data_IF_106560988157
#
_entry.id   IF_106560988157
#
_cell.length_a   1.000
_cell.length_b   1.000
_cell.length_c   1.000
_cell.angle_alpha   90.00
_cell.angle_beta   90.00
_cell.angle_gamma   90.00
#
_symmetry.space_group_name_H-M   'P 1'
#
loop_
_entity.id
_entity.type
_entity.pdbx_description
1 polymer ?
#
# COMPACT_ATOMS: atom_id res chain seq x y z
N UNK A 1 -18.63 0.39 -18.38
CA UNK A 1 -18.44 1.26 -17.36
C UNK A 1 -17.24 0.17 -16.60
N UNK A 2 -17.64 -0.91 -15.80
CA UNK A 2 -16.35 -1.86 -14.96
C UNK A 2 -15.64 -2.44 -16.09
N UNK A 3 -15.46 -2.61 -17.47
CA UNK A 3 -14.09 -2.86 -17.92
C UNK A 3 -13.45 -1.61 -18.02
N UNK A 4 -13.81 -0.54 -17.80
CA UNK A 4 -13.49 0.61 -18.20
C UNK A 4 -12.55 1.02 -16.54
N UNK A 5 -13.06 0.85 -15.34
CA UNK A 5 -12.21 0.91 -14.64
C UNK A 5 -11.51 -0.15 -14.06
N UNK A 6 -12.19 -1.45 -14.44
CA UNK A 6 -11.06 -2.76 -14.01
C UNK A 6 -9.68 -2.26 -15.24
N UNK A 7 -10.01 -1.87 -16.20
CA UNK A 7 -8.69 -1.64 -17.21
C UNK A 7 -7.69 -0.30 -16.56
N UNK A 8 -8.60 0.63 -15.88
CA UNK A 8 -8.08 1.50 -15.45
C UNK A 8 -6.98 1.19 -14.02
N UNK A 9 -7.29 -0.10 -13.15
CA UNK A 9 -6.92 -0.24 -12.31
C UNK A 9 -5.46 -1.14 -12.83
N UNK A 10 -6.04 -2.18 -13.79
CA UNK A 10 -4.74 -3.08 -14.15
C UNK A 10 -3.57 -2.25 -15.10
N UNK A 11 -3.98 -0.42 -15.40
CA UNK A 11 -3.34 -0.29 -16.01
C UNK A 11 -2.02 0.76 -15.11
N UNK A 12 -2.41 1.18 -13.96
CA UNK A 12 -2.33 1.77 -12.73
C UNK A 12 -1.27 0.79 -11.73
N UNK A 13 -2.01 -0.84 -11.67
CA UNK A 13 -0.99 -1.63 -11.62
C UNK A 13 0.22 -1.84 -12.42
N UNK A 14 0.02 -2.34 -13.24
CA UNK A 14 0.79 -2.46 -14.39
C UNK A 14 2.43 -1.16 -14.71
N UNK A 15 1.62 0.05 -14.64
CA UNK A 15 2.78 1.02 -14.47
C UNK A 15 3.44 0.46 -13.26
N UNK A 16 2.97 0.42 -11.83
CA UNK A 16 4.02 0.45 -10.77
C UNK A 16 4.89 -0.88 -10.74
N UNK A 17 4.30 -2.11 -11.64
CA UNK A 17 5.25 -2.85 -11.58
C UNK A 17 6.36 -3.05 -12.49
N UNK A 18 6.06 -2.51 -13.67
CA UNK A 18 7.03 -1.82 -14.85
C UNK A 18 8.14 -0.59 -14.34
N UNK A 19 7.52 0.00 -13.48
CA UNK A 19 8.54 1.16 -12.47
C UNK A 19 9.86 0.01 -11.58
N UNK A 20 8.88 -0.69 -11.03
CA UNK A 20 9.87 -1.50 -10.27
C UNK A 20 10.67 -2.19 -10.52
N UNK A 21 10.56 -2.72 -11.42
CA UNK A 21 11.31 -3.73 -12.57
C UNK A 21 11.72 -3.44 -13.87
N UNK A 22 11.45 -1.77 -13.76
CA UNK A 22 12.45 -0.99 -14.88
C UNK A 22 13.80 -1.26 -14.82
N UNK A 23 14.71 -1.37 -16.15
CA UNK A 23 15.58 -1.97 -16.46
C UNK A 23 16.93 -0.48 -16.05
N UNK A 24 16.34 0.93 -16.18
CA UNK A 24 17.20 1.71 -15.43
C UNK A 24 16.53 2.17 -14.22
N UNK A 25 17.30 2.79 -13.44
CA UNK A 25 16.73 3.86 -12.08
C UNK A 25 15.90 4.63 -12.01
N UNK A 26 14.57 4.08 -11.68
CA UNK A 26 13.50 5.33 -11.45
C UNK A 26 13.75 6.20 -10.08
N UNK A 27 14.07 6.83 -9.70
CA UNK A 27 13.69 7.78 -8.69
C UNK A 27 12.65 8.49 -8.53
N UNK A 28 11.99 8.55 -7.21
CA UNK A 28 11.06 9.18 -7.25
C UNK A 28 11.15 10.40 -6.21
N UNK A 29 10.16 11.67 -6.14
CA UNK A 29 11.22 12.85 -5.07
C UNK A 29 9.60 13.49 -4.68
N UNK A 30 9.30 12.58 -3.74
CA UNK A 30 7.81 13.25 -3.34
C UNK A 30 7.75 14.45 -2.10
N UNK A 31 6.99 15.05 -2.25
CA UNK A 31 7.03 16.60 -1.28
C UNK A 31 5.62 16.93 -1.04
N UNK A 32 5.20 17.19 -0.44
CA UNK A 32 4.01 17.74 0.80
C UNK A 32 3.38 16.76 0.69
N UNK A 33 1.88 16.48 -0.25
CA UNK A 33 0.69 15.42 0.25
C UNK A 33 1.04 14.13 -1.13
N UNK A 34 1.90 12.90 -0.58
CA UNK A 34 2.17 11.87 -1.32
C UNK A 34 0.80 10.71 -0.88
N UNK A 35 -0.71 10.56 -0.55
CA UNK A 35 -1.52 10.30 -0.54
C UNK A 35 -2.06 9.08 -1.51
N UNK A 36 -2.51 7.86 -0.94
CA UNK A 36 -3.13 7.09 -1.81
C UNK A 36 -2.36 6.18 -3.17
N UNK A 37 -2.65 6.51 -4.76
CA UNK A 37 -1.93 6.53 -5.46
C UNK A 37 -0.27 6.76 -5.63
N UNK A 38 -0.11 8.23 -5.12
CA UNK A 38 0.89 9.08 -4.60
C UNK A 38 2.19 7.92 -4.01
N UNK A 39 1.10 7.21 -2.53
CA UNK A 39 2.40 6.53 -1.60
C UNK A 39 2.50 5.21 -2.96
N UNK A 40 1.49 4.51 -3.16
CA UNK A 40 1.91 3.52 -4.53
C UNK A 40 2.96 3.40 -5.24
N UNK A 41 3.05 4.71 -6.16
CA UNK A 41 4.08 4.88 -6.99
C UNK A 41 5.53 5.36 -6.40
N UNK A 42 5.29 6.50 -5.04
CA UNK A 42 6.68 6.06 -4.32
C UNK A 42 7.12 4.77 -4.01
N UNK A 43 6.20 4.25 -3.59
CA UNK A 43 6.86 2.44 -2.91
C UNK A 43 7.17 1.65 -4.03
N UNK A 44 6.67 1.99 -5.23
CA UNK A 44 7.61 1.05 -6.23
C UNK A 44 8.92 2.12 -7.11
N UNK A 45 9.21 2.74 -6.47
CA UNK A 45 10.29 3.23 -7.24
C UNK A 45 11.71 2.65 -6.83
N UNK A 46 12.96 3.06 -7.72
CA UNK A 46 14.13 2.06 -6.96
C UNK A 46 14.83 2.89 -5.66
N UNK A 47 14.53 4.31 -5.89
CA UNK A 47 15.07 4.70 -4.94
C UNK A 47 14.11 6.31 -4.64
N UNK A 48 13.83 6.19 -2.72
CA UNK A 48 12.99 7.61 -3.18
C UNK A 48 13.73 8.44 -2.27
N UNK A 49 13.92 9.67 -2.61
CA UNK A 49 14.66 10.99 -2.18
C UNK A 49 13.36 11.81 -1.80
N UNK A 50 13.21 11.60 -0.55
CA UNK A 50 11.70 12.14 0.06
C UNK A 50 12.01 13.45 1.11
N UNK A 51 10.93 14.84 0.31
CA UNK A 51 11.42 16.21 1.38
C UNK A 51 10.82 16.16 2.86
N UNK A 52 11.79 16.30 3.76
CA UNK A 52 11.59 15.71 4.87
C UNK A 52 10.28 15.84 5.69
N UNK A 53 9.60 17.32 4.85
CA UNK A 53 7.85 16.96 5.48
C UNK A 53 6.85 16.46 4.21
N UNK A 54 7.38 15.27 3.88
CA UNK A 54 6.06 14.65 3.11
C UNK A 54 5.28 13.99 3.98
N UNK A 55 4.24 14.09 3.98
CA UNK A 55 2.97 13.62 4.23
C UNK A 55 2.15 12.53 3.21
N UNK A 56 2.62 11.51 3.75
CA UNK A 56 2.22 9.96 3.02
C UNK A 56 1.80 8.57 3.73
N UNK A 57 0.98 8.27 3.32
CA UNK A 57 0.19 6.89 4.14
C UNK A 57 -1.12 6.49 2.27
N UNK A 58 -1.13 5.17 2.60
CA UNK A 58 -2.46 4.46 1.93
C UNK A 58 -3.61 5.43 2.90
N UNK A 59 -4.83 6.40 2.02
CA UNK A 59 -6.19 6.53 2.98
C UNK A 59 -7.23 5.77 1.99
N UNK A 60 -6.84 5.35 1.02
CA UNK A 60 -8.24 4.72 0.53
C UNK A 60 -9.49 4.27 1.10
N UNK A 61 -9.41 3.55 2.32
CA UNK A 61 -10.25 3.23 3.24
C UNK A 61 -11.36 4.32 3.75
N UNK A 62 -10.66 5.19 3.84
CA UNK A 62 -11.07 6.42 3.76
C UNK A 62 -12.25 6.97 2.31
N UNK A 63 -12.05 6.47 1.54
CA UNK A 63 -12.78 6.93 0.43
C UNK A 63 -13.75 5.54 -0.04
N UNK A 64 -14.28 4.35 0.99
CA UNK A 64 -14.44 3.80 1.11
C UNK A 64 -14.11 2.57 0.30
N UNK A 65 -12.59 2.00 -0.13
CA UNK A 65 -12.31 1.31 -0.77
C UNK A 65 -10.85 0.89 -0.42
N UNK A 66 -9.71 0.18 -0.93
CA UNK A 66 -9.14 -0.57 -0.78
C UNK A 66 -7.79 -0.15 -1.57
N UNK A 67 -6.68 -0.17 -0.94
CA UNK A 67 -5.30 0.26 -1.95
C UNK A 67 -5.43 -1.06 -3.37
N UNK A 68 -5.15 -0.40 -4.35
CA UNK A 68 -5.56 -1.28 -5.47
C UNK A 68 -4.56 -0.90 -7.08
N UNK A 69 -3.62 0.27 -6.32
CA UNK A 69 -2.43 0.56 -7.16
C UNK A 69 -1.02 -0.56 -6.72
N UNK A 70 -1.46 -1.51 -6.09
CA UNK A 70 -0.35 -2.42 -5.20
C UNK A 70 0.29 -1.82 -3.95
N UNK A 71 -0.62 -1.74 -3.75
CA UNK A 71 -0.53 -0.79 -2.27
C UNK A 71 -0.41 -1.52 -0.77
N UNK A 72 -1.80 -2.71 -1.20
CA UNK A 72 -1.30 -3.72 -0.07
C UNK A 72 -0.48 -5.15 -0.43
N UNK A 73 -0.22 -4.70 -1.72
CA UNK A 73 0.96 -6.17 -1.75
C UNK A 73 2.57 -5.38 -1.54
N UNK A 74 2.78 -3.86 -1.56
CA UNK A 74 4.07 -3.42 -1.49
C UNK A 74 4.17 -3.47 0.16
N UNK A 75 3.23 -3.28 1.12
CA UNK A 75 2.91 -3.48 2.35
C UNK A 75 3.40 -4.38 3.08
N UNK A 76 2.98 -6.12 2.49
CA UNK A 76 2.79 -7.51 2.80
C UNK A 76 4.65 -7.37 2.56
N UNK A 77 5.06 -6.91 1.34
CA UNK A 77 6.07 -7.26 0.99
C UNK A 77 7.63 -6.67 1.97
N UNK A 78 7.19 -5.47 2.20
CA UNK A 78 8.55 -4.43 2.80
C UNK A 78 8.17 -5.25 4.49
N UNK A 79 6.67 -5.43 5.40
CA UNK A 79 6.57 -5.74 6.61
C UNK A 79 6.35 -7.21 6.47
N UNK A 80 5.82 -7.70 6.33
CA UNK A 80 5.22 -9.12 6.56
C UNK A 80 6.75 -10.12 5.87
N UNK A 81 6.93 -9.87 4.64
CA UNK A 81 8.24 -10.82 3.71
C UNK A 81 9.65 -10.79 4.75
N UNK A 82 9.87 -9.39 4.89
CA UNK A 82 11.49 -9.83 6.04
C UNK A 82 11.33 -10.61 6.82
N UNK A 83 10.36 -10.66 7.41
CA UNK A 83 10.27 -11.67 8.97
C UNK A 83 9.97 -12.74 8.55
N UNK A 84 9.10 -13.22 7.58
CA UNK A 84 8.75 -15.06 6.93
C UNK A 84 10.02 -15.64 6.30
N UNK A 85 11.14 -14.86 6.39
CA UNK A 85 11.85 -15.31 5.63
C UNK A 85 13.02 -15.49 6.60
N UNK A 86 12.76 -15.33 7.57
CA UNK A 86 13.83 -15.61 9.25
C UNK A 86 12.76 -17.11 9.69
N UNK A 87 13.65 -18.19 9.99
CA UNK A 87 13.07 -19.05 11.08
C UNK A 87 12.55 -18.66 11.92
N UNK A 88 11.59 -19.70 12.58
CA UNK A 88 10.64 -19.56 13.68
C UNK A 88 9.63 -18.30 13.66
N UNK A 89 9.87 -16.97 12.66
CA UNK A 89 9.12 -15.87 12.86
C UNK A 89 7.89 -16.21 12.77
N UNK A 90 6.81 -15.57 13.89
CA UNK A 90 5.24 -15.63 13.74
C UNK A 90 5.04 -14.55 12.96
N UNK A 91 4.00 -14.80 12.22
CA UNK A 91 3.28 -13.71 10.82
C UNK A 91 2.72 -12.82 11.68
N UNK A 92 1.90 -12.84 12.69
CA UNK A 92 0.63 -12.18 13.37
C UNK A 92 1.37 -10.21 13.44
N UNK A 93 2.23 -10.43 14.31
CA UNK A 93 2.57 -9.15 14.64
C UNK A 93 2.99 -8.48 13.50
N UNK A 94 3.69 -8.45 12.25
CA UNK A 94 3.69 -7.98 11.10
C UNK A 94 2.63 -7.69 10.33
N UNK A 95 1.82 -8.89 10.11
CA UNK A 95 0.26 -8.55 9.14
C UNK A 95 -0.61 -7.78 10.25
N UNK A 96 -0.89 -7.72 11.36
CA UNK A 96 -1.38 -6.65 12.32
C UNK A 96 -0.87 -5.27 12.19
N UNK A 97 0.29 -5.44 12.01
CA UNK A 97 1.07 -3.96 11.55
C UNK A 97 0.46 -3.72 10.61
N UNK A 98 0.78 -4.14 9.42
CA UNK A 98 0.45 -3.46 7.99
C UNK A 98 -0.86 -3.67 8.08
N UNK A 99 -2.00 -4.36 8.36
CA UNK A 99 -3.36 -4.24 8.40
C UNK A 99 -4.02 -3.49 9.04
N UNK A 100 -3.43 -2.81 9.92
CA UNK A 100 -3.89 -1.78 10.83
C UNK A 100 -3.36 -0.45 10.45
N UNK A 101 -2.29 -0.07 9.97
CA UNK A 101 -1.57 1.31 8.72
C UNK A 101 -2.44 1.51 7.85
N UNK A 102 -2.86 0.30 7.10
CA UNK A 102 -3.64 0.22 5.58
C UNK A 102 -5.46 0.93 6.14
N UNK A 103 -5.84 -0.14 7.12
CA UNK A 103 -6.67 0.26 7.63
C UNK A 103 -7.44 1.08 8.45
N UNK A 104 -6.40 1.68 9.09
CA UNK A 104 -6.92 3.63 9.90
C UNK A 104 -6.25 4.78 9.25
N UNK A 105 -6.31 4.14 7.85
CA UNK A 105 -5.54 5.15 6.94
C UNK A 105 -4.61 6.06 7.14
N UNK A 106 -3.53 5.49 7.82
CA UNK A 106 -2.30 5.80 8.74
C UNK A 106 -1.75 6.99 7.90
N UNK A 107 -1.41 8.17 7.78
CA UNK A 107 -0.61 9.04 7.16
C UNK A 107 0.50 9.50 8.20
N UNK A 108 1.18 9.35 7.36
CA UNK A 108 3.44 9.68 7.76
C UNK A 108 3.59 11.10 7.92
N UNK A 109 3.55 11.74 8.72
CA UNK A 109 3.73 13.57 9.02
C UNK A 109 4.80 13.93 8.55
N UNK A 110 6.06 13.15 8.26
CA UNK A 110 7.31 13.29 7.62
C UNK A 110 7.45 12.26 6.87
N UNK A 111 9.15 12.52 6.34
CA UNK A 111 9.81 11.24 5.73
C UNK A 111 10.09 10.24 6.58
N UNK A 112 10.64 11.07 8.01
CA UNK A 112 11.13 10.52 9.25
C UNK A 112 10.09 9.00 9.58
N UNK A 113 8.76 9.55 9.49
CA UNK A 113 7.52 8.51 10.72
C UNK A 113 7.25 7.78 9.38
N UNK A 114 7.38 8.24 8.07
CA UNK A 114 7.31 7.53 6.93
C UNK A 114 8.54 5.71 6.72
N UNK A 115 9.57 6.35 7.34
CA UNK A 115 10.63 5.17 7.39
C UNK A 115 10.23 4.50 8.58
N UNK A 116 9.76 4.71 9.34
CA UNK A 116 9.34 3.77 10.60
C UNK A 116 8.28 3.62 10.35
N UNK A 117 7.32 3.60 9.35
CA UNK A 117 6.36 2.90 9.14
C UNK A 117 6.43 1.88 7.74
N UNK A 118 7.49 1.84 7.33
CA UNK A 118 7.94 0.87 6.11
C UNK A 118 8.00 1.45 4.91
N UNK A 119 7.41 2.85 4.76
CA UNK A 119 6.89 3.39 3.11
C UNK A 119 8.15 3.97 2.56
N UNK A 120 9.06 4.40 3.35
CA UNK A 120 10.52 4.31 3.09
C UNK A 120 11.43 3.68 3.66
N UNK A 121 12.59 2.97 2.59
CA UNK A 121 13.51 2.06 3.53
C UNK A 121 14.55 3.12 3.80
N UNK A 122 15.21 1.84 4.53
CA UNK A 122 16.63 2.66 5.04
C UNK A 122 17.92 3.28 3.52
N UNK A 123 17.64 2.60 2.90
CA UNK A 123 18.26 3.39 1.51
C UNK A 123 18.11 4.47 1.16
N UNK A 124 16.78 4.89 1.13
CA UNK A 124 16.03 6.07 0.50
C UNK A 124 16.65 7.44 1.30
N UNK A 125 16.73 8.01 0.57
CA UNK A 125 17.04 9.72 1.14
C UNK A 125 16.03 10.67 1.66
N UNK A 126 16.36 11.24 2.73
CA UNK A 126 15.60 12.01 3.42
C UNK A 126 16.31 13.76 2.98
N UNK A 127 15.71 14.40 2.42
CA UNK A 127 16.18 15.89 2.20
C UNK A 127 15.48 17.16 2.71
N UNK A 128 16.64 18.01 4.11
CA UNK A 128 16.20 18.75 4.62
C UNK A 128 15.39 20.31 3.76
N UNK A 129 15.82 20.46 2.77
CA UNK A 129 15.77 21.51 2.67
C UNK A 129 14.75 21.12 0.87
N UNK A 130 13.53 21.35 0.88
CA UNK A 130 13.32 21.34 -0.85
C UNK A 130 13.38 21.57 -1.92
N UNK A 131 14.16 22.72 -1.87
CA UNK A 131 14.35 23.28 -2.85
C UNK A 131 15.74 22.41 -3.89
N UNK A 132 16.36 21.68 -3.21
CA UNK A 132 17.32 20.91 -3.20
C UNK A 132 16.96 18.99 -3.74
N UNK A 133 15.52 18.79 -3.36
CA UNK A 133 14.86 18.02 -3.99
C UNK A 133 15.44 17.13 -5.07
N UNK A 134 14.63 18.11 -6.02
CA UNK A 134 15.31 17.58 -7.40
C UNK A 134 16.53 17.35 -7.90
N UNK A 135 17.51 18.39 -7.43
CA UNK A 135 18.75 17.73 -7.37
C UNK A 135 18.92 17.08 -7.25
N UNK A 136 19.30 16.63 -5.34
CA UNK A 136 19.69 15.15 -5.00
C UNK A 136 18.76 14.05 -5.85
N UNK A 137 18.00 14.33 -5.91
CA UNK A 137 16.83 12.82 -6.62
C UNK A 137 17.42 12.61 -8.46
N UNK A 138 18.28 14.01 -9.00
CA UNK A 138 18.75 13.52 -9.86
C UNK A 138 20.48 13.33 -9.85
N UNK A 139 21.14 13.45 -8.81
CA UNK A 139 22.20 12.77 -8.38
C UNK A 139 22.29 11.31 -8.25
N UNK A 140 21.30 11.27 -7.07
CA UNK A 140 21.06 9.55 -6.77
C UNK A 140 20.48 9.00 -7.86
N UNK A 141 19.71 9.38 -9.09
CA UNK A 141 19.57 8.32 -10.40
C UNK A 141 20.97 8.35 -11.11
N UNK A 142 21.53 9.02 -11.14
CA UNK A 142 23.00 9.21 -11.83
C UNK A 142 23.68 8.29 -11.01
N UNK A 143 23.86 8.62 -9.94
CA UNK A 143 24.61 7.42 -8.92
C UNK A 143 24.58 6.25 -9.05
N UNK A 144 23.10 5.73 -8.88
CA UNK A 144 22.83 4.08 -9.36
C UNK A 144 23.17 3.72 -10.60
N UNK A 145 23.20 4.99 -11.67
CA UNK A 145 23.30 4.58 -13.46
C UNK A 145 24.20 4.12 -13.23
N UNK A 146 25.71 4.81 -12.77
CA UNK A 146 26.86 4.66 -13.01
C UNK A 146 27.35 3.49 -12.13
N UNK A 147 26.78 3.39 -10.95
CA UNK A 147 27.55 2.24 -10.08
C UNK A 147 26.77 1.12 -11.09
N UNK A 148 26.44 0.78 -12.01
CA UNK A 148 25.28 -0.48 -12.68
C UNK A 148 24.24 -0.79 -12.00
N UNK A 149 23.17 0.13 -11.94
CA UNK A 149 21.52 -0.07 -11.54
C UNK A 149 21.46 -1.63 -12.05
N UNK A 150 20.88 -2.39 -11.46
CA UNK A 150 19.98 -3.89 -11.69
C UNK A 150 18.86 -3.70 -11.33
N UNK A 151 17.69 -4.11 -12.16
CA UNK A 151 16.36 -4.04 -11.21
C UNK A 151 16.30 -5.56 -10.08
N UNK A 152 15.53 -5.51 -9.15
CA UNK A 152 15.05 -6.12 -8.15
C UNK A 152 14.18 -7.83 -8.85
N UNK A 153 15.23 -8.88 -8.73
CA UNK A 153 14.26 -10.03 -9.14
C UNK A 153 13.02 -10.03 -8.57
N UNK A 154 11.90 -10.49 -9.08
CA UNK A 154 10.66 -10.95 -9.08
C UNK A 154 10.44 -11.46 -7.71
N UNK A 155 9.86 -10.84 -7.00
CA UNK A 155 9.49 -11.62 -5.33
C UNK A 155 8.02 -12.06 -4.85
N UNK A 156 8.21 -13.51 -4.74
CA UNK A 156 6.91 -14.15 -4.09
C UNK A 156 6.28 -13.21 -2.58
N UNK A 157 5.50 -13.25 -2.53
CA UNK A 157 4.71 -12.37 -1.37
C UNK A 157 4.08 -13.68 -0.48
N UNK A 158 4.40 -13.44 0.89
CA UNK A 158 3.74 -14.50 1.89
C UNK A 158 2.42 -13.93 2.49
N UNK A 159 1.35 -15.00 2.07
CA UNK A 159 0.30 -14.79 3.00
C UNK A 159 0.15 -16.15 3.73
N UNK A 160 -1.11 -15.67 4.53
CA UNK A 160 -0.89 -16.14 6.36
C UNK A 160 -2.54 -17.16 5.99
N UNK A 161 -3.00 -17.09 4.90
CA UNK A 161 -4.33 -18.18 4.49
C UNK A 161 -5.56 -17.94 5.42
N UNK A 162 -6.23 -19.11 5.84
CA UNK A 162 -7.92 -18.69 6.41
C UNK A 162 -7.65 -18.37 7.97
N UNK A 163 -6.79 -19.02 8.43
CA UNK A 163 -6.74 -18.68 10.09
C UNK A 163 -6.56 -17.16 10.50
N UNK A 164 -5.62 -16.63 9.75
CA UNK A 164 -4.99 -14.82 9.70
C UNK A 164 -6.31 -14.27 9.44
N UNK A 165 -6.82 -14.90 8.27
CA UNK A 165 -8.20 -13.89 7.85
C UNK A 165 -9.00 -13.71 8.76
N UNK A 166 -9.37 -15.31 9.10
CA UNK A 166 -10.33 -15.19 10.85
C UNK A 166 -9.88 -14.44 11.75
N UNK A 167 -8.59 -13.96 12.16
CA UNK A 167 -8.15 -13.30 13.10
C UNK A 167 -7.91 -11.72 13.36
N UNK A 168 -7.59 -11.75 11.63
CA UNK A 168 -7.89 -9.65 11.32
C UNK A 168 -9.75 -9.47 11.12
N UNK A 169 -10.23 -10.32 10.98
CA UNK A 169 -11.91 -10.38 11.41
C UNK A 169 -12.17 -9.92 12.74
N UNK A 170 -11.89 -10.77 13.36
CA UNK A 170 -12.08 -10.59 14.99
C UNK A 170 -11.85 -9.48 15.11
N UNK A 171 -9.93 -8.92 15.00
CA UNK A 171 -10.05 -7.54 15.03
C UNK A 171 -10.87 -5.96 14.55
N UNK A 172 -11.56 -6.26 13.80
CA UNK A 172 -11.92 -5.59 12.80
C UNK A 172 -13.36 -5.50 13.32
N UNK A 173 -13.86 -6.46 13.88
CA UNK A 173 -14.90 -6.96 14.88
C UNK A 173 -14.88 -6.03 16.06
N UNK A 174 -13.51 -6.36 16.81
CA UNK A 174 -13.81 -6.11 18.05
C UNK A 174 -13.77 -4.36 18.18
N UNK A 175 -13.01 -3.40 16.95
CA UNK A 175 -12.82 -2.08 16.52
C UNK A 175 -14.86 -1.21 16.32
N UNK A 176 -14.88 -2.22 15.52
CA UNK A 176 -16.49 -2.11 15.78
C UNK A 176 -17.06 -2.33 16.63
N UNK A 177 -17.61 -2.89 17.29
CA UNK A 177 -18.39 -3.36 19.10
C UNK A 177 -17.97 -1.98 19.88
N UNK A 178 -16.07 -1.77 19.97
CA UNK A 178 -15.65 -0.79 20.23
C UNK A 178 -16.19 0.60 20.21
N UNK A 179 -17.42 0.48 18.89
CA UNK A 179 -17.41 2.16 18.05
C UNK A 179 -16.35 2.91 17.82
N UNK A 180 -14.95 2.44 17.30
CA UNK A 180 -13.92 3.11 17.30
C UNK A 180 -14.35 3.16 15.49
N UNK A 181 -15.12 2.37 14.71
CA UNK A 181 -15.27 2.44 13.49
C UNK A 181 -16.56 1.84 12.99
N UNK A 182 -17.09 2.17 11.70
CA UNK A 182 -18.74 2.01 11.48
C UNK A 182 -18.51 0.52 10.87
N UNK A 183 -19.89 0.22 10.81
CA UNK A 183 -20.24 -0.95 10.16
C UNK A 183 -19.66 -1.72 8.46
N UNK A 184 -19.57 -0.48 7.87
CA UNK A 184 -19.36 -0.40 6.48
C UNK A 184 -17.32 -0.14 6.80
N UNK A 185 -16.88 0.58 7.77
CA UNK A 185 -15.64 0.43 7.69
C UNK A 185 -14.93 -1.05 8.15
N UNK A 186 -15.74 -1.24 8.95
CA UNK A 186 -15.27 -3.11 9.15
C UNK A 186 -15.77 -3.93 7.94
N UNK A 187 -16.71 -3.42 7.35
CA UNK A 187 -16.88 -4.32 5.74
C UNK A 187 -15.60 -4.03 5.12
N UNK A 188 -15.31 -3.09 4.66
CA UNK A 188 -14.13 -2.37 3.86
C UNK A 188 -12.63 -3.17 4.47
N UNK A 189 -12.39 -3.29 6.15
CA UNK A 189 -11.41 -3.92 6.50
C UNK A 189 -11.33 -5.32 6.50
N UNK A 190 -12.58 -5.73 6.34
CA UNK A 190 -12.93 -7.22 5.99
C UNK A 190 -12.24 -7.41 4.57
N UNK A 191 -13.01 -6.96 3.44
CA UNK A 191 -12.50 -6.70 2.21
C UNK A 191 -10.40 -6.91 1.90
N UNK A 192 -9.89 -6.11 2.98
CA UNK A 192 -8.17 -5.57 2.65
C UNK A 192 -7.64 -7.22 3.75
N UNK A 193 -8.27 -7.30 4.65
CA UNK A 193 -7.92 -9.07 5.39
C UNK A 193 -8.06 -10.18 4.21
N UNK A 194 -9.47 -10.11 3.50
CA UNK A 194 -9.56 -10.86 2.50
C UNK A 194 -7.94 -10.98 1.30
N UNK A 195 -7.65 -9.82 0.99
CA UNK A 195 -6.73 -9.45 0.15
C UNK A 195 -5.20 -10.07 1.11
N UNK A 196 -4.93 -9.95 2.38
CA UNK A 196 -3.87 -9.68 2.82
C UNK A 196 -3.41 -11.45 3.62
N UNK A 197 -4.69 -12.40 3.69
CA UNK A 197 -4.89 -13.27 3.76
C UNK A 197 -4.48 -14.48 2.69
N UNK A 198 -4.47 -14.05 1.40
CA UNK A 198 -4.53 -14.40 -0.16
C UNK A 198 -5.69 -15.25 -0.46
N UNK A 199 -7.00 -14.73 -0.18
CA UNK A 199 -8.22 -14.59 -0.51
C UNK A 199 -8.75 -15.76 0.23
N UNK A 200 -8.94 -16.89 -0.84
CA UNK A 200 -9.70 -18.38 -0.43
C UNK A 200 -8.69 -19.61 -0.14
N UNK A 201 -7.10 -19.02 0.34
CA UNK A 201 -5.92 -20.29 0.24
C UNK A 201 -6.22 -20.17 2.09
N UNK A 202 -6.22 -22.20 1.87
CA UNK A 202 -6.76 -22.62 3.80
C UNK A 202 -5.46 -22.56 4.50
N UNK A 203 -3.94 -22.22 3.87
CA UNK A 203 -2.74 -22.52 4.61
C UNK A 203 -2.13 -21.42 3.95
N UNK A 204 -1.13 -20.43 4.63
CA UNK A 204 0.08 -19.55 4.36
C UNK A 204 1.20 -20.31 3.57
N UNK A 205 1.23 -19.85 2.45
CA UNK A 205 2.22 -19.81 1.50
C UNK A 205 3.26 -18.95 0.83
N UNK A 206 3.97 -18.97 -0.22
CA UNK A 206 4.28 -17.77 -1.17
C UNK A 206 3.47 -17.74 -2.27
N UNK A 207 2.93 -16.86 -2.69
CA UNK A 207 2.39 -16.45 -3.88
C UNK A 207 3.34 -15.42 -4.70
N UNK A 208 2.64 -15.52 -6.32
CA UNK A 208 3.31 -14.54 -6.97
C UNK A 208 2.63 -13.05 -6.76
N UNK A 209 3.43 -11.89 -6.84
CA UNK A 209 3.16 -10.52 -6.72
C UNK A 209 1.40 -10.15 -7.75
N UNK A 210 1.44 -11.15 -8.87
CA UNK A 210 0.35 -10.79 -9.92
C UNK A 210 -1.16 -11.58 -8.73
N UNK A 211 -0.81 -12.73 -8.03
CA UNK A 211 -2.09 -13.56 -7.18
C UNK A 211 -2.25 -12.07 -6.28
N UNK A 212 -1.38 -11.48 -5.80
CA UNK A 212 -2.15 -10.54 -5.01
C UNK A 212 -2.75 -9.18 -5.66
N UNK A 213 -2.32 -8.57 -6.81
CA UNK A 213 -2.97 -7.71 -7.63
C UNK A 213 -3.96 -7.82 -8.44
N UNK A 214 -4.24 -9.08 -8.61
CA UNK A 214 -5.65 -9.38 -8.86
C UNK A 214 -6.36 -9.83 -7.16
N UNK A 215 -6.38 -9.84 -6.74
CA UNK A 215 -6.96 -9.98 -5.36
C UNK A 215 -7.62 -8.72 -4.76
N UNK A 216 -6.30 -7.56 -4.94
CA UNK A 216 -6.48 -6.03 -4.64
C UNK A 216 -7.74 -5.60 -5.76
N UNK A 217 -7.22 -5.84 -6.80
CA UNK A 217 -7.96 -4.97 -8.09
C UNK A 217 -9.63 -5.65 -7.55
N UNK A 218 -10.00 -7.36 -7.43
CA UNK A 218 -11.07 -7.83 -7.41
C UNK A 218 -11.93 -7.26 -6.18
N UNK A 219 -11.56 -7.10 -5.03
CA UNK A 219 -12.04 -6.59 -3.90
C UNK A 219 -12.18 -4.82 -3.92
N UNK A 220 -11.42 -4.24 -4.76
CA UNK A 220 -11.53 -2.83 -5.33
C UNK A 220 -12.97 -2.46 -6.11
N UNK A 221 -13.03 -3.46 -6.99
CA UNK A 221 -13.78 -3.40 -7.92
C UNK A 221 -15.16 -3.50 -7.23
N UNK A 222 -15.12 -4.68 -6.15
CA UNK A 222 -16.49 -5.30 -5.52
C UNK A 222 -17.23 -3.88 -4.66
N UNK A 223 -16.24 -3.06 -4.25
CA UNK A 223 -16.71 -1.88 -3.15
C UNK A 223 -16.62 -0.80 -4.00
N UNK A 224 -16.67 -0.62 -5.55
CA UNK A 224 -16.64 0.20 -5.65
C UNK A 224 -18.11 0.13 -6.47
N UNK A 225 -18.69 -1.06 -6.46
CA UNK A 225 -20.43 -1.13 -6.60
C UNK A 225 -21.23 -1.24 -5.26
N UNK A 226 -20.69 -0.87 -4.35
CA UNK A 226 -21.51 -0.75 -3.32
C UNK A 226 -21.46 1.23 -2.69
N UNK A 227 -23.10 1.01 -2.65
CA UNK A 227 -23.76 2.65 -2.84
C UNK A 227 -23.05 3.33 -2.01
N UNK A 228 -22.52 3.01 -0.51
CA UNK A 228 -21.90 3.73 0.55
C UNK A 228 -20.20 3.91 0.29
N UNK A 229 -19.98 3.28 -0.40
CA UNK A 229 -18.71 3.61 -0.77
C UNK A 229 -18.48 4.64 -2.12
N UNK A 230 -19.79 4.45 -3.38
CA UNK A 230 -20.13 5.76 -3.69
C UNK A 230 -20.15 6.99 -3.15
N UNK A 231 -21.15 7.18 -2.01
CA UNK A 231 -21.42 7.84 -1.49
C UNK A 231 -19.91 8.39 -0.73
N UNK A 232 -19.61 7.96 -0.24
CA UNK A 232 -17.92 8.41 0.09
C UNK A 232 -17.06 9.09 -0.79
N UNK A 233 -16.70 8.46 -1.93
CA UNK A 233 -16.44 9.06 -3.41
C UNK A 233 -17.02 10.16 -3.70
N UNK A 234 -18.10 10.47 -3.72
CA UNK A 234 -18.89 11.93 -4.53
C UNK A 234 -18.06 12.98 -2.90
N UNK A 235 -18.71 12.34 -1.40
CA UNK A 235 -18.22 13.51 -0.39
C UNK A 235 -16.77 13.97 -0.74
N UNK A 236 -15.47 13.23 -1.01
CA UNK A 236 -14.83 13.25 -0.99
C UNK A 236 -14.10 14.04 -2.60
N UNK A 237 -14.77 14.12 -3.21
CA UNK A 237 -14.72 15.18 -4.55
C UNK A 237 -15.43 16.28 -4.61
N UNK A 238 -16.18 16.70 -3.55
CA UNK A 238 -17.34 17.47 -3.74
C UNK A 238 -16.68 18.75 -1.96
N UNK A 239 -15.85 18.12 -1.21
CA UNK A 239 -16.22 18.37 -0.26
C UNK A 239 -14.44 18.62 0.23
N UNK A 240 -13.77 17.73 -0.30
CA UNK A 240 -12.85 17.25 0.15
C UNK A 240 -12.67 16.42 1.70
N UNK A 241 -13.70 16.11 2.37
CA UNK A 241 -13.52 15.62 3.10
C UNK A 241 -14.31 13.90 3.24
N UNK A 242 -13.47 12.89 4.25
CA UNK A 242 -14.23 12.09 4.08
C UNK A 242 -15.14 11.64 4.84
N UNK A 243 -16.89 11.19 4.66
CA UNK A 243 -17.72 10.40 4.69
C UNK A 243 -17.62 9.52 5.58
N UNK A 244 -18.01 9.61 6.80
CA UNK A 244 -18.16 8.31 7.04
C UNK A 244 -19.93 7.93 7.65
N UNK A 245 -20.26 6.86 6.99
CA UNK A 245 -21.40 6.13 7.19
C UNK A 245 -21.95 4.82 7.29
#
# INVERSE_FOLDING_TARGET
MWDTLDGAIRKLQGMNMRMRYFPKPVVVAPAGLALGGGCEVTMHASRVVAASETYIGLVELGAGVIPAGAGTKEFMRRIVNPAMKTDSAEVFPYLQRAFLQIGQAKVATSAFEAREMGILTPQDRIVLNRDHLLTEAKREVMSMSAAGYRPPAPELIYVAGRDMYGAMKIGAWSFKEGKYITDYDSHIATKLAYVMAGGELSKPQWVSEQYILDLEREAFLSLCGEEKTQARMWSLLQTGKPLRN
#
